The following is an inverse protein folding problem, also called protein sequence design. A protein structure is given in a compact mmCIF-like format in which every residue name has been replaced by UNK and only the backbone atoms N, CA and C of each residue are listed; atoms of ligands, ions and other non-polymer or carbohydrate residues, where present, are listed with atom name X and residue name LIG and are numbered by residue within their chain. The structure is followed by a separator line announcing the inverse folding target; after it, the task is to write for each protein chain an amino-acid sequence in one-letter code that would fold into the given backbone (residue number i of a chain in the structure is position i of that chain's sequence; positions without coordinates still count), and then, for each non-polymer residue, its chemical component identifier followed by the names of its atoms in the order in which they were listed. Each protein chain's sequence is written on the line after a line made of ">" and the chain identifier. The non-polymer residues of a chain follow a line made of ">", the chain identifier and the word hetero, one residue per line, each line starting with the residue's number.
data_IF_767905890941
#
_entry.id   IF_767905890941
#
_cell.length_a   1.000
_cell.length_b   1.000
_cell.length_c   1.000
_cell.angle_alpha   90.00
_cell.angle_beta   90.00
_cell.angle_gamma   90.00
#
_symmetry.space_group_name_H-M   'P 1'
#
loop_
_entity.id
_entity.type
_entity.pdbx_description
1 polymer ?
#
# COMPACT_ATOMS: atom_id res chain seq x y z
N UNK A 1 21.82 -3.40 6.44
CA UNK A 1 21.18 -1.90 6.15
C UNK A 1 20.41 -1.77 5.54
N UNK A 2 20.51 -1.83 3.58
CA UNK A 2 19.62 -1.84 2.58
C UNK A 2 18.41 -2.35 3.23
N UNK A 3 18.27 -3.67 3.44
CA UNK A 3 17.28 -4.35 3.85
C UNK A 3 16.44 -4.04 4.93
N UNK A 4 16.71 -3.22 6.14
CA UNK A 4 16.50 -2.36 6.84
C UNK A 4 15.58 -1.44 6.61
N UNK A 5 16.40 -0.42 5.99
CA UNK A 5 15.90 0.58 5.13
C UNK A 5 14.65 0.21 4.01
N UNK A 6 14.76 -0.50 3.43
CA UNK A 6 13.32 -0.96 2.28
C UNK A 6 12.23 -1.67 3.67
N UNK A 7 12.71 -2.29 4.62
CA UNK A 7 11.82 -2.88 5.42
C UNK A 7 10.83 -1.17 6.32
N UNK A 8 11.44 -0.59 6.18
CA UNK A 8 11.23 1.12 7.02
C UNK A 8 10.04 1.33 6.41
N UNK A 9 10.81 1.97 4.72
CA UNK A 9 9.88 2.37 3.54
C UNK A 9 8.60 1.41 3.32
N UNK A 10 8.91 0.47 3.45
CA UNK A 10 7.67 -0.70 3.23
C UNK A 10 6.64 -0.24 4.37
N UNK A 11 6.80 -0.51 5.52
CA UNK A 11 6.00 -0.12 6.43
C UNK A 11 5.32 1.15 6.47
N UNK A 12 6.46 2.26 5.91
CA UNK A 12 5.76 3.89 5.85
C UNK A 12 4.71 3.55 4.89
N UNK A 13 5.06 3.27 3.83
CA UNK A 13 3.74 2.88 2.42
C UNK A 13 2.91 2.08 3.02
N UNK A 14 2.63 1.21 3.78
CA UNK A 14 1.61 0.88 4.15
C UNK A 14 0.91 1.25 4.88
N UNK A 15 1.23 2.01 5.80
CA UNK A 15 0.38 2.93 6.65
C UNK A 15 -0.30 4.43 5.97
N UNK A 16 0.42 4.96 5.11
CA UNK A 16 0.04 5.68 3.96
C UNK A 16 -0.98 5.31 3.35
N UNK A 17 -0.85 4.22 2.41
CA UNK A 17 -1.81 3.53 1.80
C UNK A 17 -3.41 3.34 2.65
N UNK A 18 -3.25 2.64 4.82
CA UNK A 18 -3.97 2.70 4.87
C UNK A 18 -5.15 4.00 5.09
N UNK A 19 -3.80 4.91 5.13
CA UNK A 19 -4.38 6.62 6.05
C UNK A 19 -5.36 7.19 4.50
N UNK A 20 -4.67 7.14 3.75
CA UNK A 20 -5.11 7.68 2.42
C UNK A 20 -6.53 7.11 1.95
N UNK A 21 -6.59 5.70 2.11
CA UNK A 21 -7.94 4.92 1.91
C UNK A 21 -8.89 5.30 2.64
N UNK A 22 -8.89 5.10 4.41
CA UNK A 22 -9.52 6.04 5.18
C UNK A 22 -10.01 7.25 5.02
N UNK A 23 -8.99 8.14 4.06
CA UNK A 23 -9.39 9.33 4.28
C UNK A 23 -10.42 9.32 3.15
N UNK A 24 -10.14 8.62 2.10
CA UNK A 24 -11.20 8.86 0.94
C UNK A 24 -12.80 8.54 1.35
N UNK A 25 -12.56 7.13 2.21
CA UNK A 25 -14.00 6.42 2.62
C UNK A 25 -14.45 7.62 3.67
N UNK A 26 -13.98 8.23 4.39
CA UNK A 26 -14.34 9.15 5.23
C UNK A 26 -15.02 10.78 4.69
N UNK A 27 -14.15 10.91 3.53
CA UNK A 27 -14.67 11.97 2.55
C UNK A 27 -16.06 11.59 2.12
N UNK A 28 -16.71 10.07 1.71
CA UNK A 28 -17.80 9.37 1.15
C UNK A 28 -17.15 9.83 -0.23
N UNK A 29 -16.30 9.84 -0.62
CA UNK A 29 -15.28 9.07 -1.83
C UNK A 29 -15.30 7.35 -1.88
N UNK A 30 -14.98 6.97 -2.94
CA UNK A 30 -14.63 5.56 -3.17
C UNK A 30 -13.02 5.27 -3.59
N UNK A 31 -12.86 4.12 -3.08
CA UNK A 31 -10.98 3.43 -3.74
C UNK A 31 -11.28 3.45 -4.96
N UNK A 32 -10.23 4.21 -5.56
CA UNK A 32 -10.64 3.90 -7.10
C UNK A 32 -9.94 2.73 -7.05
N UNK A 33 -8.73 2.07 -6.51
CA UNK A 33 -7.70 0.66 -6.05
C UNK A 33 -9.11 -0.29 -6.54
N UNK A 34 -9.57 -1.28 -7.50
CA UNK A 34 -11.05 -2.20 -7.89
C UNK A 34 -10.38 -3.18 -6.63
N UNK A 35 -9.02 -3.74 -6.52
CA UNK A 35 -7.88 -4.78 -5.66
C UNK A 35 -8.74 -4.37 -3.93
N UNK A 36 -7.99 -3.06 -4.02
CA UNK A 36 -8.37 -2.92 -2.60
C UNK A 36 -10.03 -2.41 -1.99
N UNK A 37 -10.33 -1.92 -3.00
CA UNK A 37 -12.08 -2.54 -2.96
C UNK A 37 -12.47 -3.47 -2.47
N UNK A 38 -11.76 -4.70 -3.20
CA UNK A 38 -12.54 -5.53 -3.42
C UNK A 38 -11.99 -6.34 -2.23
N UNK A 39 -11.03 -5.99 -1.22
CA UNK A 39 -10.53 -6.52 -0.55
C UNK A 39 -10.80 -5.75 0.89
N UNK A 40 -11.72 -4.58 0.87
CA UNK A 40 -12.56 -4.06 1.95
C UNK A 40 -13.50 -4.47 2.11
N UNK A 41 -14.48 -4.91 1.06
CA UNK A 41 -15.70 -5.53 0.92
C UNK A 41 -15.83 -6.93 1.54
N UNK A 42 -14.72 -7.51 1.57
CA UNK A 42 -14.73 -8.35 2.59
C UNK A 42 -13.96 -8.85 3.53
N UNK A 43 -13.70 -7.43 4.15
CA UNK A 43 -13.07 -7.26 5.28
C UNK A 43 -11.31 -7.68 5.64
N UNK A 44 -11.05 -8.10 4.39
CA UNK A 44 -10.17 -8.69 4.31
C UNK A 44 -8.39 -7.89 4.32
N UNK A 45 -8.99 -6.53 3.91
CA UNK A 45 -7.59 -5.34 4.00
C UNK A 45 -6.59 -5.43 4.41
N UNK A 46 -7.06 -5.21 5.76
CA UNK A 46 -6.12 -5.46 6.99
C UNK A 46 -4.81 -6.70 7.02
N UNK A 47 -6.26 -7.70 6.88
CA UNK A 47 -5.42 -8.58 6.65
C UNK A 47 -4.35 -9.55 5.87
N UNK A 48 -4.67 -8.87 4.74
CA UNK A 48 -4.20 -9.02 3.58
C UNK A 48 -2.96 -8.12 3.83
N UNK A 49 -2.83 -7.13 4.09
CA UNK A 49 -1.50 -6.20 3.88
C UNK A 49 -0.79 -6.45 5.18
N UNK A 50 -1.08 -7.18 6.14
CA UNK A 50 -0.05 -7.75 7.10
C UNK A 50 0.13 -9.03 6.99
N UNK A 51 -0.50 -9.71 6.17
CA UNK A 51 0.33 -10.93 5.40
C UNK A 51 1.51 -10.85 4.16
N UNK A 52 0.83 -9.67 3.65
CA UNK A 52 1.69 -9.17 2.64
C UNK A 52 3.27 -8.99 3.50
N UNK A 53 3.28 -8.34 4.50
CA UNK A 53 4.66 -7.92 5.26
C UNK A 53 5.16 -9.11 5.85
N UNK A 54 4.26 -9.83 6.09
CA UNK A 54 5.17 -11.29 6.91
C UNK A 54 5.54 -11.97 5.48
N UNK A 55 4.79 -12.29 4.71
CA UNK A 55 5.55 -13.05 3.93
C UNK A 55 7.13 -12.33 2.84
N UNK A 56 6.83 -10.69 3.08
CA UNK A 56 8.30 -10.45 1.99
C UNK A 56 9.37 -10.37 3.53
N UNK A 57 8.89 -9.73 4.73
CA UNK A 57 9.63 -10.29 5.43
C UNK A 57 10.54 -11.43 5.45
N UNK A 58 9.97 -12.47 5.39
CA UNK A 58 10.02 -14.09 5.49
C UNK A 58 11.18 -14.22 4.47
N UNK A 59 10.78 -13.87 3.61
CA UNK A 59 11.49 -14.10 1.87
C UNK A 59 12.51 -13.40 2.33
N UNK A 60 12.76 -12.12 2.59
CA UNK A 60 13.94 -11.48 2.40
C UNK A 60 14.77 -12.01 3.71
N UNK A 61 14.58 -12.29 4.92
CA UNK A 61 15.28 -13.22 5.91
C UNK A 61 15.90 -14.39 5.57
N UNK A 62 15.31 -14.86 4.67
CA UNK A 62 15.17 -16.54 3.83
C UNK A 62 16.54 -16.69 3.23
N UNK A 63 16.98 -14.90 2.12
CA UNK A 63 17.80 -15.37 1.54
C UNK A 63 18.62 -13.98 0.90
N UNK A 64 19.48 -13.21 1.33
CA UNK A 64 19.89 -11.71 1.28
C UNK A 64 20.05 -11.60 -0.25
N UNK A 65 20.70 -12.76 -1.32
CA UNK A 65 21.02 -12.70 -2.26
C UNK A 65 19.59 -12.15 -3.68
N UNK A 66 18.41 -12.48 -2.37
CA UNK A 66 16.94 -12.18 -3.18
C UNK A 66 16.34 -11.18 -2.70
N UNK A 67 16.62 -10.81 -1.36
CA UNK A 67 15.44 -10.23 -0.62
C UNK A 67 16.02 -8.66 -1.03
N UNK A 68 16.95 -8.27 -1.75
CA UNK A 68 17.05 -6.62 -2.34
C UNK A 68 16.30 -6.47 -3.46
N UNK A 69 16.30 -7.59 -4.55
CA UNK A 69 15.30 -7.34 -5.82
C UNK A 69 14.19 -7.28 -5.18
N UNK A 70 13.67 -8.32 -4.63
CA UNK A 70 12.01 -8.31 -4.21
C UNK A 70 11.87 -7.30 -3.15
N UNK A 71 12.70 -6.43 -2.21
CA UNK A 71 12.28 -5.33 -1.54
C UNK A 71 12.15 -4.44 -2.53
N UNK A 72 12.98 -4.04 -3.62
CA UNK A 72 12.76 -2.90 -4.71
C UNK A 72 11.44 -3.22 -5.06
N UNK A 73 11.53 -4.44 -5.45
CA UNK A 73 9.92 -4.83 -6.34
C UNK A 73 9.02 -4.42 -5.73
N UNK A 74 9.02 -4.94 -4.29
CA UNK A 74 7.89 -4.35 -3.47
C UNK A 74 7.26 -2.98 -3.02
N UNK A 75 8.50 -1.87 -2.44
CA UNK A 75 8.38 -1.20 -2.42
C UNK A 75 8.13 0.27 -3.95
N UNK A 76 8.53 -0.47 -4.86
CA UNK A 76 8.23 0.17 -6.26
C UNK A 76 6.58 -0.06 -6.50
N UNK A 77 6.07 -1.46 -6.19
CA UNK A 77 5.01 -1.48 -6.74
C UNK A 77 3.62 -0.93 -5.14
N UNK A 78 4.32 -1.22 -4.29
CA UNK A 78 3.61 -0.01 -3.38
C UNK A 78 3.73 1.50 -3.37
N UNK A 79 4.49 2.11 -3.93
CA UNK A 79 5.06 3.54 -4.16
C UNK A 79 3.81 3.69 -5.48
N UNK A 80 3.87 3.09 -6.15
CA UNK A 80 2.77 3.41 -7.39
C UNK A 80 1.10 3.24 -7.05
N UNK A 81 1.19 2.27 -6.07
CA UNK A 81 -0.44 1.81 -5.37
C UNK A 81 -0.54 3.18 -4.10
N UNK A 82 -0.07 4.24 -3.81
CA UNK A 82 0.37 4.96 -2.63
C UNK A 82 -0.01 6.41 -4.00
N UNK A 83 0.43 6.32 -4.87
CA UNK A 83 0.68 7.45 -6.02
C UNK A 83 -0.76 7.63 -6.68
N UNK A 84 -1.28 6.44 -6.75
CA UNK A 84 -2.55 5.91 -7.66
C UNK A 84 -3.77 6.33 -6.67
N UNK A 85 -3.72 6.06 -5.16
CA UNK A 85 -4.84 6.49 -4.28
C UNK A 85 -4.68 7.93 -4.09
N UNK A 86 -3.18 8.77 -3.77
CA UNK A 86 -3.31 10.07 -3.54
C UNK A 86 -3.68 10.80 -4.74
N UNK A 87 -3.52 10.57 -6.08
CA UNK A 87 -4.08 11.06 -7.88
C UNK A 87 -5.70 10.71 -7.54
N UNK A 88 -6.36 9.96 -7.13
CA UNK A 88 -7.93 9.44 -7.07
C UNK A 88 -8.70 10.46 -5.56
N UNK A 89 -7.57 10.61 -4.90
CA UNK A 89 -8.34 12.02 -3.92
C UNK A 89 -8.22 13.28 -4.79
N UNK A 90 -7.39 13.47 -5.40
CA UNK A 90 -7.21 14.83 -6.00
C UNK A 90 -8.35 14.76 -7.15
N UNK A 91 -8.48 14.19 -7.81
CA UNK A 91 -9.37 14.02 -8.53
C UNK A 91 -11.23 13.52 -8.20
N UNK A 92 -11.42 12.99 -7.19
CA UNK A 92 -12.78 13.18 -6.27
C UNK A 92 -12.52 14.42 -5.27
N UNK A 93 -11.92 15.10 -4.83
CA UNK A 93 -12.11 16.16 -4.31
C UNK A 93 -12.43 17.43 -5.74
N UNK A 94 -11.98 17.62 -6.49
CA UNK A 94 -12.03 18.62 -7.43
C UNK A 94 -13.70 18.25 -8.03
N UNK A 95 -13.85 17.32 -8.09
CA UNK A 95 -15.37 16.70 -8.51
C UNK A 95 -16.66 17.18 -7.28
N UNK A 96 -16.19 17.15 -6.24
CA UNK A 96 -17.47 17.70 -5.30
C UNK A 96 -17.21 19.51 -5.06
N UNK A 97 -15.84 19.72 -6.12
CA UNK A 97 -15.78 21.54 -5.99
C UNK A 97 -16.35 22.05 -7.04
N UNK A 98 -16.43 21.55 -8.67
CA UNK A 98 -17.19 21.61 -9.22
C UNK A 98 -18.77 21.58 -9.28
#
# INVERSE_FOLDING_TARGET
>A
MILLLLAIIFIILNILDITTTRKILRNGGYEANPLARFLMRIHLFIQAKILMVVIVFLMTISNESTGIPVGILCCGIYFFIVLNNLRTIRLQLKDKEA
#
